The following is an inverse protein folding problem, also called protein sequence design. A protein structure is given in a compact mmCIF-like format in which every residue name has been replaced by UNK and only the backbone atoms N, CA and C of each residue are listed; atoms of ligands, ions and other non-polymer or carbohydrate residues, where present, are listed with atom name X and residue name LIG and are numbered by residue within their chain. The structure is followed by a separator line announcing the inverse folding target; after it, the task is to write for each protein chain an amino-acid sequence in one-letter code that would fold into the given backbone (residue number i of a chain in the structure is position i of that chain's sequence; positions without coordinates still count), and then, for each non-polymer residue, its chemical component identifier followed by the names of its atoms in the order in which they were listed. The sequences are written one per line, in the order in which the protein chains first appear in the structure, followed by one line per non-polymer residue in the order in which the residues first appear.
data_IF_144590935857
#
_entry.id   IF_144590935857
#
_cell.length_a   1.000
_cell.length_b   1.000
_cell.length_c   1.000
_cell.angle_alpha   90.00
_cell.angle_beta   90.00
_cell.angle_gamma   90.00
#
_symmetry.space_group_name_H-M   'P 1'
#
loop_
_entity.id
_entity.type
_entity.pdbx_description
1 polymer ?
#
# COMPACT_ATOMS: atom_id res chain seq x y z
N UNK A 1 66.41 1.15 -6.92
CA UNK A 1 65.29 1.17 -7.67
C UNK A 1 64.18 0.48 -6.88
N UNK A 2 63.06 0.88 -6.38
CA UNK A 2 61.98 0.68 -5.96
C UNK A 2 61.40 -0.78 -6.81
N UNK A 3 60.88 -1.89 -6.75
CA UNK A 3 60.39 -2.56 -7.75
C UNK A 3 58.48 -2.09 -7.11
N UNK A 4 57.97 -1.40 -8.27
CA UNK A 4 56.68 -1.40 -8.05
C UNK A 4 55.63 -2.91 -7.98
N UNK A 5 55.41 -3.31 -7.01
CA UNK A 5 54.62 -4.43 -6.92
C UNK A 5 53.30 -3.87 -7.44
N UNK A 6 52.72 -4.96 -8.44
CA UNK A 6 51.38 -4.52 -9.50
C UNK A 6 50.18 -5.38 -8.51
N UNK A 7 50.57 -6.08 -7.81
CA UNK A 7 49.76 -6.53 -6.56
C UNK A 7 48.96 -5.40 -5.77
N UNK A 8 49.72 -4.07 -5.28
CA UNK A 8 49.73 -3.12 -4.25
C UNK A 8 48.28 -2.39 -4.94
N UNK A 9 48.53 -2.02 -6.53
CA UNK A 9 47.40 -1.29 -6.83
C UNK A 9 46.42 -1.65 -7.00
N UNK A 10 46.46 -3.17 -7.48
CA UNK A 10 45.06 -4.06 -7.72
C UNK A 10 44.17 -3.77 -6.08
N UNK A 11 45.37 -4.59 -5.34
CA UNK A 11 44.72 -3.87 -3.74
C UNK A 11 43.86 -2.87 -3.50
N UNK A 12 44.37 -1.71 -3.98
CA UNK A 12 44.29 -0.32 -3.81
C UNK A 12 43.07 -0.53 -4.53
N UNK A 13 42.68 -1.11 -5.55
CA UNK A 13 41.79 -0.83 -6.33
C UNK A 13 40.23 -1.60 -5.87
N UNK A 14 40.40 -2.60 -5.41
CA UNK A 14 39.84 -3.54 -4.65
C UNK A 14 39.16 -3.10 -3.78
N UNK A 15 40.08 -1.71 -2.94
CA UNK A 15 39.45 -1.17 -1.35
C UNK A 15 38.75 -0.03 -1.67
N UNK A 16 38.93 0.77 -3.11
CA UNK A 16 38.01 1.82 -3.46
C UNK A 16 37.08 1.45 -3.35
N UNK A 17 37.11 0.47 -4.86
CA UNK A 17 35.53 -0.23 -5.51
C UNK A 17 34.55 -0.62 -4.27
N UNK A 18 35.10 -1.10 -3.16
CA UNK A 18 34.24 -1.79 -2.11
C UNK A 18 33.68 -0.49 -1.27
N UNK A 19 34.74 0.42 -0.87
CA UNK A 19 34.49 1.76 -0.10
C UNK A 19 33.34 2.84 -0.75
N UNK A 20 33.38 2.46 -1.83
CA UNK A 20 32.49 3.17 -3.02
C UNK A 20 31.09 2.22 -2.93
N UNK A 21 31.43 0.95 -3.15
CA UNK A 21 29.76 0.44 -2.77
C UNK A 21 28.92 0.47 -1.78
N UNK A 22 30.40 0.94 -0.55
CA UNK A 22 29.40 1.18 0.88
C UNK A 22 29.08 2.36 1.27
N UNK A 23 29.35 3.53 0.33
CA UNK A 23 29.42 4.89 0.10
C UNK A 23 28.39 5.37 -0.22
N UNK A 24 27.82 4.53 -1.65
CA UNK A 24 26.64 4.24 -2.38
C UNK A 24 25.58 3.73 -0.96
N UNK A 25 25.59 2.97 -0.18
CA UNK A 25 24.87 2.39 -0.36
C UNK A 25 24.50 3.65 1.40
N UNK A 26 25.08 4.60 1.59
CA UNK A 26 25.10 4.97 2.45
C UNK A 26 24.21 6.66 1.76
N UNK A 27 24.97 6.90 0.83
CA UNK A 27 23.57 7.79 0.02
C UNK A 27 22.35 7.34 -0.38
N UNK A 28 22.14 5.99 -0.44
CA UNK A 28 20.83 5.32 -0.55
C UNK A 28 20.06 4.81 0.63
N UNK A 29 20.42 5.56 1.36
CA UNK A 29 19.17 6.20 2.62
C UNK A 29 18.66 7.67 2.15
N UNK A 30 17.65 7.62 1.32
CA UNK A 30 17.21 8.81 1.36
C UNK A 30 16.53 9.79 2.44
N UNK A 31 17.17 10.98 2.17
CA UNK A 31 16.88 12.14 2.59
C UNK A 31 16.09 11.89 4.28
N UNK A 32 16.24 11.64 5.05
CA UNK A 32 15.49 11.57 6.21
C UNK A 32 14.79 12.66 6.52
N UNK A 33 13.68 13.20 6.41
CA UNK A 33 12.85 14.14 6.44
C UNK A 33 13.16 15.13 7.58
N UNK A 34 13.35 16.48 7.25
CA UNK A 34 13.45 17.21 7.87
C UNK A 34 12.59 16.94 9.00
N UNK A 35 13.21 17.38 10.39
CA UNK A 35 12.17 17.05 11.74
C UNK A 35 11.27 18.10 11.42
N UNK A 36 10.17 17.86 10.96
CA UNK A 36 8.78 19.31 11.10
C UNK A 36 8.29 18.63 12.25
N UNK A 37 8.05 19.23 13.29
CA UNK A 37 7.21 18.92 14.63
C UNK A 37 5.74 17.64 13.69
N UNK A 38 5.17 16.72 15.09
CA UNK A 38 4.28 15.95 14.31
C UNK A 38 3.35 16.82 14.10
N UNK A 39 2.99 16.62 12.70
CA UNK A 39 1.66 17.28 12.62
C UNK A 39 0.51 16.55 12.90
N UNK A 40 -0.47 17.27 13.99
CA UNK A 40 -1.58 16.17 14.02
C UNK A 40 -2.84 16.81 13.33
N UNK A 41 -2.68 16.05 12.16
CA UNK A 41 -3.83 16.23 11.22
C UNK A 41 -4.97 15.90 11.92
N UNK A 42 -6.26 16.73 12.02
CA UNK A 42 -7.82 16.66 12.22
C UNK A 42 -8.49 15.69 11.53
N UNK A 43 -8.09 14.57 11.74
CA UNK A 43 -9.63 13.50 10.44
C UNK A 43 -10.21 12.74 11.81
N UNK A 44 -10.96 12.37 10.98
CA UNK A 44 -12.03 11.05 11.55
C UNK A 44 -12.25 9.91 10.95
N UNK A 45 -12.90 9.10 11.66
CA UNK A 45 -12.81 7.61 11.03
C UNK A 45 -14.40 7.26 10.81
N UNK A 46 -14.72 6.82 10.25
CA UNK A 46 -16.16 6.93 9.78
C UNK A 46 -16.18 5.31 9.04
N UNK A 47 -17.63 4.69 9.01
CA UNK A 47 -17.71 3.37 8.78
C UNK A 47 -18.69 3.27 7.35
N UNK A 48 -18.17 3.56 5.93
CA UNK A 48 -18.48 3.41 4.77
C UNK A 48 -19.42 1.99 4.61
N UNK A 49 -20.48 1.89 3.66
CA UNK A 49 -21.25 1.22 3.01
C UNK A 49 -21.29 1.42 0.90
N UNK A 50 -20.00 1.14 0.53
CA UNK A 50 -20.02 1.49 -0.64
C UNK A 50 -20.70 0.80 -1.84
N UNK A 51 -21.48 -0.53 -1.71
CA UNK A 51 -22.21 -1.09 -2.56
C UNK A 51 -23.69 -0.83 -2.42
N UNK A 52 -23.71 -0.16 -0.99
CA UNK A 52 -25.24 0.27 -0.69
C UNK A 52 -26.24 -0.92 0.09
N UNK A 53 -25.81 -1.81 0.72
CA UNK A 53 -26.52 -2.94 1.12
C UNK A 53 -26.68 -3.17 2.55
N UNK A 54 -26.42 -1.88 3.59
CA UNK A 54 -26.53 -2.01 4.53
C UNK A 54 -25.04 -2.39 5.70
N UNK A 55 -24.21 -3.01 5.17
CA UNK A 55 -23.52 -3.57 6.02
C UNK A 55 -22.01 -2.65 5.34
N UNK A 56 -21.42 -2.01 5.84
CA UNK A 56 -20.27 -1.17 5.89
C UNK A 56 -19.16 -2.48 5.61
N UNK A 57 -18.37 -2.17 4.27
CA UNK A 57 -17.47 -2.40 3.51
C UNK A 57 -15.85 -1.96 3.48
N UNK A 58 -16.31 -0.38 4.09
CA UNK A 58 -14.82 0.07 4.07
C UNK A 58 -14.90 0.68 5.42
N UNK A 59 -13.81 1.22 5.95
CA UNK A 59 -13.29 1.71 6.80
C UNK A 59 -12.61 3.42 6.36
N UNK A 60 -13.51 4.33 6.63
CA UNK A 60 -13.04 5.03 5.82
C UNK A 60 -12.28 6.48 6.82
N UNK A 61 -10.71 6.69 6.18
CA UNK A 61 -10.68 8.13 7.35
C UNK A 61 -10.92 9.55 6.22
N UNK A 62 -11.10 10.22 7.02
CA UNK A 62 -11.35 11.88 6.36
C UNK A 62 -10.51 12.83 7.44
N UNK A 63 -9.78 13.25 6.21
CA UNK A 63 -8.85 14.76 6.88
C UNK A 63 -9.38 15.78 6.13
N UNK A 64 -9.16 16.76 6.89
CA UNK A 64 -9.31 18.22 6.23
C UNK A 64 -7.85 18.46 5.80
N UNK A 65 -7.77 18.96 4.38
CA UNK A 65 -6.93 19.10 3.68
C UNK A 65 -6.70 21.00 4.34
N UNK A 66 -5.44 21.50 4.77
CA UNK A 66 -5.44 23.01 4.45
C UNK A 66 -5.68 23.90 3.45
N UNK A 67 -6.13 24.87 3.89
CA UNK A 67 -6.81 25.61 3.33
C UNK A 67 -5.85 26.68 2.88
N UNK A 68 -5.40 26.56 2.01
CA UNK A 68 -3.97 27.56 1.65
C UNK A 68 -3.75 27.30 0.16
N UNK A 69 -2.66 27.85 -0.46
CA UNK A 69 -2.61 27.16 -1.41
C UNK A 69 -2.22 26.31 -2.23
N UNK A 70 -3.39 25.45 -2.44
CA UNK A 70 -3.12 24.14 -2.85
C UNK A 70 -2.09 23.48 -4.19
N UNK A 71 -0.83 23.02 -4.27
CA UNK A 71 -0.49 22.46 -5.40
C UNK A 71 -1.31 21.90 -6.22
N UNK A 72 -1.33 21.91 -7.99
CA UNK A 72 -2.40 21.30 -8.42
C UNK A 72 -2.56 19.88 -8.86
N UNK A 73 -1.67 19.26 -7.82
CA UNK A 73 -1.88 17.93 -7.41
C UNK A 73 -1.16 17.63 -5.74
N UNK A 74 -1.67 17.10 -5.37
CA UNK A 74 -1.46 16.66 -3.57
C UNK A 74 -1.67 15.13 -3.66
N UNK A 75 -0.63 15.18 -2.80
CA UNK A 75 -0.94 12.86 -2.86
C UNK A 75 -1.18 13.03 -1.51
N UNK A 76 -2.16 11.98 -0.61
CA UNK A 76 -2.80 11.47 0.73
C UNK A 76 -2.12 10.43 0.46
N UNK A 77 -1.57 9.72 1.59
CA UNK A 77 -1.16 8.36 1.94
C UNK A 77 -1.47 8.42 3.21
N UNK A 78 -1.99 6.91 3.34
CA UNK A 78 -2.78 6.35 4.91
C UNK A 78 -1.79 5.33 4.93
N UNK A 79 -1.60 4.74 6.18
CA UNK A 79 -1.11 3.76 6.42
C UNK A 79 -1.71 3.52 7.48
N UNK A 80 -2.23 2.24 7.55
CA UNK A 80 -3.97 1.71 8.74
C UNK A 80 -2.59 0.51 9.19
N UNK A 81 -2.83 1.21 10.76
CA UNK A 81 -2.04 0.08 12.08
C UNK A 81 -2.79 -0.16 12.91
N UNK A 82 -3.14 -1.38 13.65
CA UNK A 82 -3.36 -2.22 14.52
C UNK A 82 -2.42 -2.39 15.68
N UNK A 83 -2.83 -2.50 16.88
CA UNK A 83 -2.28 -2.93 17.99
C UNK A 83 -1.99 -4.21 18.09
N UNK A 84 -0.69 -5.04 17.91
CA UNK A 84 -1.10 -6.58 18.40
C UNK A 84 0.23 -7.00 18.91
N UNK A 85 -0.03 -7.50 19.58
CA UNK A 85 1.06 -8.33 21.17
C UNK A 85 1.86 -6.96 21.79
N UNK A 86 1.01 -5.86 21.71
CA UNK A 86 1.83 -4.31 22.07
C UNK A 86 2.67 -3.06 21.53
N UNK A 87 2.91 -4.18 19.89
CA UNK A 87 3.09 -3.35 19.12
C UNK A 87 2.43 -3.06 17.50
N UNK A 88 2.45 -1.87 17.20
CA UNK A 88 1.81 -1.08 16.12
C UNK A 88 2.63 -2.04 14.72
N UNK A 89 1.40 -2.55 14.11
CA UNK A 89 1.73 -3.16 12.88
C UNK A 89 0.61 -2.83 11.89
N UNK A 90 1.48 -2.48 10.51
CA UNK A 90 0.79 -2.09 9.48
C UNK A 90 -0.10 -3.47 8.98
N UNK A 91 -1.15 -3.29 8.72
CA UNK A 91 -2.05 -3.56 8.05
C UNK A 91 -2.82 -3.49 6.55
N UNK A 92 -2.73 -2.27 6.47
CA UNK A 92 -3.15 -1.75 4.91
C UNK A 92 -2.31 -0.41 4.66
N UNK A 93 -2.09 -0.05 3.27
CA UNK A 93 -1.69 1.24 3.00
C UNK A 93 -2.59 1.49 1.49
N UNK A 94 -3.16 2.83 1.75
CA UNK A 94 -4.02 3.35 0.29
C UNK A 94 -3.29 4.91 0.23
N UNK A 95 -3.15 5.34 -0.89
CA UNK A 95 -2.28 6.63 -1.71
C UNK A 95 -3.87 7.01 -2.64
N UNK A 96 -4.01 8.02 -2.05
CA UNK A 96 -4.80 9.23 -3.15
C UNK A 96 -4.45 10.31 -3.61
N UNK A 97 -4.60 10.91 -4.62
CA UNK A 97 -4.23 12.24 -5.28
C UNK A 97 -5.61 13.18 -5.09
N UNK A 98 -5.36 14.02 -4.83
CA UNK A 98 -6.22 15.34 -4.57
C UNK A 98 -6.06 16.58 -5.76
N UNK A 99 -6.66 17.02 -6.51
CA UNK A 99 -6.53 17.95 -7.36
C UNK A 99 -6.97 19.48 -6.76
N UNK A 100 -7.05 20.77 -7.60
CA UNK A 100 -7.66 21.71 -7.29
C UNK A 100 -9.16 22.00 -6.65
N UNK A 101 -9.59 20.96 -8.24
CA UNK A 101 -11.22 20.72 -8.30
C UNK A 101 -11.97 19.81 -7.05
N UNK A 102 -10.94 19.37 -6.05
CA UNK A 102 -10.97 18.17 -5.01
C UNK A 102 -11.64 19.16 -4.23
N UNK A 103 -12.61 18.97 -3.44
CA UNK A 103 -13.33 19.43 -2.09
C UNK A 103 -12.56 19.64 -0.64
N UNK A 104 -12.92 20.20 0.15
CA UNK A 104 -12.23 20.19 1.12
C UNK A 104 -11.06 19.81 2.17
N UNK A 105 -12.12 18.14 2.25
CA UNK A 105 -11.65 16.66 2.90
C UNK A 105 -11.19 15.85 1.79
N UNK A 106 -10.22 15.14 2.27
CA UNK A 106 -9.24 14.05 1.69
C UNK A 106 -10.38 13.20 2.06
N UNK A 107 -10.19 11.58 1.59
CA UNK A 107 -10.69 10.40 1.80
C UNK A 107 -10.15 9.53 1.86
N UNK A 108 -9.95 8.63 2.48
CA UNK A 108 -8.81 7.09 2.51
C UNK A 108 -9.66 6.28 2.66
N UNK A 109 -9.73 5.31 1.65
CA UNK A 109 -10.35 3.97 2.03
C UNK A 109 -9.92 3.10 2.18
N UNK A 110 -10.13 2.23 3.80
CA UNK A 110 -9.30 0.98 3.51
C UNK A 110 -10.31 -0.29 3.63
N UNK A 111 -10.44 -1.69 2.83
CA UNK A 111 -10.94 -2.07 2.62
C UNK A 111 -11.22 -3.30 3.83
N UNK A 112 -12.67 -3.52 3.84
CA UNK A 112 -12.90 -4.01 4.93
C UNK A 112 -13.11 -5.23 4.68
N UNK A 113 -13.16 -6.01 4.23
CA UNK A 113 -13.00 -7.79 3.58
C UNK A 113 -11.73 -7.77 3.94
N UNK A 114 -10.72 -7.03 3.90
CA UNK A 114 -9.14 -7.34 4.22
C UNK A 114 -9.04 -7.57 6.13
N UNK A 115 -9.93 -6.61 6.74
CA UNK A 115 -9.78 -6.37 7.73
C UNK A 115 -10.88 -7.65 8.77
N UNK A 116 -11.61 -8.37 7.92
CA UNK A 116 -12.40 -9.47 8.30
C UNK A 116 -11.48 -10.88 7.82
N UNK A 117 -10.78 -10.76 7.03
CA UNK A 117 -9.74 -11.44 6.55
C UNK A 117 -8.95 -11.64 7.42
N UNK A 118 -8.03 -11.01 8.11
CA UNK A 118 -7.05 -10.84 9.07
C UNK A 118 -7.84 -11.11 10.51
N UNK A 119 -8.90 -11.02 10.46
CA UNK A 119 -9.62 -10.85 12.05
C UNK A 119 -9.30 -9.76 12.86
N UNK A 120 -8.87 -8.90 12.21
CA UNK A 120 -8.31 -7.88 13.76
C UNK A 120 -9.11 -6.15 13.98
N UNK A 121 -9.53 -6.28 14.92
CA UNK A 121 -10.18 -5.59 15.77
C UNK A 121 -9.33 -4.68 16.03
N UNK A 122 -10.36 -3.12 15.87
CA UNK A 122 -9.58 -1.84 16.28
C UNK A 122 -8.82 -1.57 18.13
N UNK A 123 -8.92 -0.84 18.51
CA UNK A 123 -8.69 0.97 17.66
C UNK A 123 -7.21 0.54 16.74
N UNK A 124 -7.65 0.84 15.97
CA UNK A 124 -7.07 1.69 14.81
C UNK A 124 -6.20 2.48 14.66
N UNK A 125 -4.84 2.89 14.23
CA UNK A 125 -4.29 3.91 14.10
C UNK A 125 -3.79 4.32 12.70
N UNK A 126 -4.49 5.69 12.52
CA UNK A 126 -3.66 5.82 10.60
C UNK A 126 -2.59 6.93 11.13
N UNK A 127 -1.17 6.46 10.18
CA UNK A 127 0.00 7.51 9.97
C UNK A 127 -0.47 8.06 8.63
N UNK A 128 -0.56 9.05 8.88
CA UNK A 128 -0.66 10.10 7.39
C UNK A 128 0.24 10.87 7.06
N UNK A 129 0.98 10.67 5.61
CA UNK A 129 1.61 11.34 4.71
C UNK A 129 0.75 12.26 3.58
N UNK A 130 1.41 13.30 3.55
CA UNK A 130 0.83 14.59 2.57
C UNK A 130 2.24 14.82 1.79
N UNK A 131 1.82 14.21 0.88
CA UNK A 131 3.24 14.60 -0.42
C UNK A 131 2.84 15.74 -1.76
N UNK A 132 3.80 16.93 -2.17
CA UNK A 132 3.33 17.74 -3.32
C UNK A 132 4.28 18.07 -3.59
N UNK A 133 3.99 19.14 -4.59
CA UNK A 133 5.41 20.27 -4.92
C UNK A 133 5.71 21.46 -3.52
N UNK A 134 6.93 21.52 -3.38
CA UNK A 134 7.43 21.15 -2.27
C UNK A 134 6.37 21.47 -1.28
N UNK A 135 5.85 20.20 -1.02
CA UNK A 135 5.32 19.93 0.32
C UNK A 135 5.16 18.62 1.22
N UNK A 136 6.21 17.92 2.20
CA UNK A 136 5.81 17.29 2.69
C UNK A 136 5.84 17.48 3.84
N UNK A 137 4.73 16.26 4.42
CA UNK A 137 4.29 15.97 5.97
C UNK A 137 3.69 15.01 6.16
N UNK A 138 4.10 14.67 7.31
CA UNK A 138 3.93 13.30 7.96
C UNK A 138 3.50 12.92 9.39
N UNK A 139 2.66 12.93 10.14
CA UNK A 139 2.24 12.25 11.39
C UNK A 139 1.05 11.54 11.53
N UNK A 140 0.67 11.25 12.90
CA UNK A 140 -0.43 10.45 13.65
C UNK A 140 -1.81 11.14 12.62
N UNK A 141 -2.33 10.71 12.38
CA UNK A 141 -3.93 11.10 11.94
C UNK A 141 -4.86 10.74 12.83
N UNK A 142 -4.62 9.89 13.88
CA UNK A 142 -5.91 9.71 14.85
C UNK A 142 -6.16 8.21 15.57
N UNK A 143 -6.87 7.98 16.13
CA UNK A 143 -7.36 6.72 16.47
C UNK A 143 -8.41 6.59 16.25
N UNK A 144 -9.56 5.00 15.50
CA UNK A 144 -10.07 4.71 15.31
C UNK A 144 -11.38 4.62 16.77
N UNK A 145 -12.49 4.57 16.77
CA UNK A 145 -13.25 3.90 17.67
C UNK A 145 -13.05 2.00 17.72
N UNK A 146 -12.90 1.45 18.53
CA UNK A 146 -12.88 0.13 18.51
C UNK A 146 -14.20 -0.57 17.48
N UNK A 147 -13.46 -0.65 16.35
CA UNK A 147 -14.11 -1.30 15.85
C UNK A 147 -13.99 -2.95 15.61
N UNK A 148 -15.01 -3.59 15.45
CA UNK A 148 -14.59 -4.83 15.41
C UNK A 148 -14.71 -5.93 14.29
N UNK A 149 -13.63 -6.72 13.48
CA UNK A 149 -13.66 -7.20 12.29
C UNK A 149 -15.19 -7.84 11.59
N UNK A 150 -16.02 -8.42 12.15
CA UNK A 150 -17.29 -8.46 11.75
C UNK A 150 -18.60 -7.56 11.58
N UNK A 151 -17.94 -6.64 11.89
CA UNK A 151 -18.75 -5.46 11.32
C UNK A 151 -18.60 -5.02 9.96
N UNK A 152 -17.66 -5.27 9.18
CA UNK A 152 -16.96 -5.34 7.41
C UNK A 152 -17.76 -6.44 7.03
N UNK A 153 -18.26 -6.19 6.00
CA UNK A 153 -18.40 -7.04 4.89
C UNK A 153 -16.89 -7.31 3.86
N UNK A 154 -16.95 -8.86 2.94
CA UNK A 154 -15.84 -8.38 1.45
C UNK A 154 -17.07 -8.20 0.82
N UNK A 155 -17.38 -6.75 0.50
CA UNK A 155 -18.12 -6.57 -0.68
C UNK A 155 -17.29 -7.00 -2.38
N UNK A 156 -18.03 -6.69 -2.83
CA UNK A 156 -17.50 -6.69 -4.85
C UNK A 156 -16.72 -5.44 -4.68
N UNK A 157 -17.27 -4.51 -4.52
CA UNK A 157 -17.01 -2.89 -4.98
C UNK A 157 -16.14 -2.48 -3.86
N UNK A 158 -14.73 -2.09 -4.52
CA UNK A 158 -13.68 -1.54 -3.54
C UNK A 158 -13.55 -0.01 -4.05
N UNK A 159 -13.32 0.41 -3.25
CA UNK A 159 -12.64 2.14 -3.14
C UNK A 159 -11.57 2.56 -3.52
N UNK A 160 -11.33 2.97 -4.46
CA UNK A 160 -9.78 2.59 -5.02
C UNK A 160 -9.70 4.04 -5.04
N UNK A 161 -8.11 4.63 -5.61
CA UNK A 161 -7.26 5.63 -5.85
C UNK A 161 -7.98 6.31 -7.08
N UNK A 162 -8.27 5.02 -8.05
CA UNK A 162 -8.98 5.40 -9.39
C UNK A 162 -10.74 5.85 -9.61
N UNK A 163 -11.08 5.53 -8.07
CA UNK A 163 -12.71 5.34 -8.49
C UNK A 163 -13.32 3.94 -7.63
N UNK A 164 -14.35 3.37 -7.39
CA UNK A 164 -14.97 2.12 -7.52
C UNK A 164 -14.82 1.08 -8.13
N UNK A 165 -13.97 0.02 -8.29
CA UNK A 165 -13.54 -1.25 -9.07
C UNK A 165 -14.29 -2.41 -8.58
N UNK A 166 -14.88 -3.25 -9.38
CA UNK A 166 -15.60 -4.53 -9.03
C UNK A 166 -14.55 -5.64 -8.97
N UNK A 167 -14.71 -6.58 -7.93
CA UNK A 167 -13.44 -7.64 -7.44
C UNK A 167 -13.65 -8.48 -8.83
N UNK A 168 -15.33 -8.82 -9.05
CA UNK A 168 -15.25 -9.28 -10.28
C UNK A 168 -14.93 -9.25 -11.56
N UNK A 169 -15.06 -7.73 -11.76
CA UNK A 169 -14.75 -7.89 -13.06
C UNK A 169 -12.75 -7.65 -13.45
N UNK A 170 -12.22 -7.73 -12.22
CA UNK A 170 -10.79 -7.86 -12.23
C UNK A 170 -10.05 -9.22 -12.41
N UNK A 171 -11.44 -10.14 -11.45
CA UNK A 171 -10.72 -11.50 -11.68
C UNK A 171 -11.20 -12.33 -13.29
N UNK A 172 -12.21 -11.63 -13.76
CA UNK A 172 -12.63 -11.75 -15.35
C UNK A 172 -11.16 -10.94 -16.28
N UNK A 173 -10.94 -9.78 -15.91
CA UNK A 173 -9.56 -8.90 -16.23
C UNK A 173 -8.24 -10.10 -16.27
N UNK A 174 -7.96 -10.48 -15.24
CA UNK A 174 -6.77 -11.40 -15.05
C UNK A 174 -6.72 -12.59 -15.54
N UNK A 175 -7.90 -13.16 -15.24
CA UNK A 175 -8.54 -14.75 -16.28
C UNK A 175 -8.14 -14.65 -17.93
N UNK A 176 -8.21 -13.80 -18.30
CA UNK A 176 -7.95 -13.43 -19.87
C UNK A 176 -6.89 -12.96 -19.92
N UNK A 177 -6.17 -12.08 -19.75
CA UNK A 177 -4.59 -11.30 -19.42
C UNK A 177 -3.76 -12.98 -19.26
N UNK A 178 -4.43 -14.33 -18.46
CA UNK A 178 -3.45 -15.24 -18.03
C UNK A 178 -3.13 -15.98 -19.30
N UNK A 179 -4.35 -16.04 -19.93
CA UNK A 179 -4.89 -16.86 -21.45
C UNK A 179 -4.20 -16.25 -22.69
N UNK A 180 -4.14 -14.61 -22.26
CA UNK A 180 -2.65 -14.50 -23.37
C UNK A 180 -1.55 -14.84 -23.32
N UNK A 181 -1.39 -14.71 -22.01
CA UNK A 181 -0.08 -15.07 -21.67
C UNK A 181 0.06 -16.43 -21.77
N UNK A 182 -0.52 -17.25 -21.93
CA UNK A 182 -0.41 -18.66 -22.17
C UNK A 182 -0.14 -19.02 -20.42
N UNK A 183 -0.17 -18.75 -19.29
CA UNK A 183 -0.07 -18.58 -17.96
C UNK A 183 -1.43 -19.48 -17.66
N UNK A 184 -1.04 -20.98 -17.07
CA UNK A 184 -2.28 -22.02 -16.68
C UNK A 184 -2.43 -21.05 -15.27
N UNK A 185 -3.64 -21.02 -15.03
CA UNK A 185 -4.26 -20.68 -13.25
C UNK A 185 -5.23 -22.06 -12.92
N UNK A 186 -4.61 -22.68 -11.92
CA UNK A 186 -5.93 -23.27 -10.89
C UNK A 186 -6.65 -22.64 -10.30
N UNK A 187 -7.30 -23.46 -9.51
CA UNK A 187 -8.85 -22.74 -8.93
C UNK A 187 -8.61 -21.61 -7.90
N UNK A 188 -9.14 -20.19 -8.10
CA UNK A 188 -8.83 -19.69 -6.97
C UNK A 188 -8.95 -19.79 -5.88
N UNK A 189 -7.97 -18.98 -4.77
CA UNK A 189 -7.96 -19.33 -3.89
C UNK A 189 -8.81 -18.54 -2.72
N UNK A 190 -7.72 -17.02 -2.81
CA UNK A 190 -8.17 -16.09 -1.79
C UNK A 190 -7.97 -14.78 -2.94
N UNK A 191 -8.69 -13.62 -2.66
CA UNK A 191 -8.99 -12.52 -3.15
C UNK A 191 -9.16 -11.40 -2.35
N UNK A 192 -8.17 -10.97 -1.50
CA UNK A 192 -7.99 -9.34 -1.12
C UNK A 192 -7.48 -8.85 -1.57
N UNK A 193 -8.26 -7.24 -1.37
CA UNK A 193 -7.59 -6.18 -1.57
C UNK A 193 -6.76 -5.31 -0.62
N UNK A 194 -5.38 -5.27 -0.86
CA UNK A 194 -4.21 -4.76 0.08
C UNK A 194 -3.61 -3.80 -0.39
N UNK A 195 -3.00 -3.05 0.40
CA UNK A 195 -1.56 -1.93 -0.44
C UNK A 195 -1.98 -1.07 -2.22
N UNK A 196 -3.42 -1.12 -1.82
CA UNK A 196 -3.56 -0.51 -3.21
C UNK A 196 -3.63 -1.62 -4.32
N UNK A 197 -4.64 -2.69 -4.22
CA UNK A 197 -3.48 -3.71 -4.92
C UNK A 197 -4.47 -4.96 -4.65
N UNK A 198 -5.01 -6.05 -6.07
CA UNK A 198 -5.67 -7.17 -5.79
C UNK A 198 -4.64 -8.07 -5.85
N UNK A 199 -4.79 -8.91 -4.88
CA UNK A 199 -4.00 -10.21 -4.52
C UNK A 199 -4.68 -11.48 -5.10
N UNK A 200 -4.63 -12.18 -6.00
CA UNK A 200 -4.85 -13.22 -6.65
C UNK A 200 -4.20 -14.71 -6.12
N UNK A 201 -4.72 -15.52 -5.32
CA UNK A 201 -3.76 -16.44 -5.34
C UNK A 201 -4.48 -18.04 -5.68
N UNK A 202 -3.66 -18.13 -7.10
CA UNK A 202 -4.43 -19.50 -7.56
C UNK A 202 -3.46 -20.87 -6.73
N UNK A 203 -4.01 -21.85 -6.68
CA UNK A 203 -3.75 -23.05 -6.47
C UNK A 203 -2.77 -23.81 -7.72
N UNK A 204 -1.78 -24.68 -7.17
CA UNK A 204 -1.58 -25.51 -7.93
C UNK A 204 -2.06 -26.67 -8.76
N UNK A 205 -2.04 -26.53 -9.99
CA UNK A 205 -2.42 -27.53 -11.10
C UNK A 205 -1.43 -28.89 -10.49
N UNK A 206 -2.52 -30.35 -10.49
CA UNK A 206 -2.06 -31.44 -10.49
C UNK A 206 -0.11 -31.11 -9.33
N UNK A 207 -0.57 -30.66 -8.45
CA UNK A 207 0.82 -30.72 -7.41
C UNK A 207 1.57 -29.74 -8.21
N UNK A 208 1.83 -28.90 -8.70
CA UNK A 208 2.87 -27.62 -9.64
C UNK A 208 2.87 -26.57 -8.37
N UNK A 209 3.54 -25.48 -8.87
CA UNK A 209 3.22 -24.44 -7.76
C UNK A 209 2.05 -23.77 -8.42
N UNK A 210 1.40 -22.84 -6.86
CA UNK A 210 0.23 -21.88 -7.05
C UNK A 210 0.73 -21.08 -7.79
N UNK A 211 0.04 -19.94 -8.32
CA UNK A 211 0.38 -18.32 -8.77
C UNK A 211 -0.39 -17.46 -8.07
N UNK A 212 0.63 -16.59 -7.76
CA UNK A 212 -0.04 -14.94 -6.65
C UNK A 212 -0.05 -14.09 -8.14
N UNK A 213 -1.12 -13.77 -8.28
CA UNK A 213 -1.07 -12.36 -9.30
C UNK A 213 -1.85 -11.06 -8.35
N UNK A 214 -0.73 -9.90 -8.31
CA UNK A 214 -0.79 -8.74 -8.49
C UNK A 214 -1.34 -7.41 -9.36
N UNK A 215 -2.79 -7.19 -9.06
CA UNK A 215 -3.41 -6.41 -9.93
C UNK A 215 -3.62 -5.10 -9.38
N UNK A 216 -2.78 -3.80 -9.93
CA UNK A 216 -2.87 -2.60 -9.44
C UNK A 216 -4.41 -1.57 -10.44
N UNK A 217 -4.99 -1.01 -9.76
CA UNK A 217 -6.07 -0.11 -10.44
C UNK A 217 -5.78 0.54 -11.68
N UNK A 218 -4.49 1.04 -11.94
CA UNK A 218 -3.67 1.36 -12.87
C UNK A 218 -3.61 0.55 -13.98
N UNK A 219 -3.77 -0.68 -13.99
CA UNK A 219 -4.10 -1.61 -14.76
C UNK A 219 -2.52 -2.62 -14.56
N UNK A 220 -2.05 -2.13 -13.76
CA UNK A 220 -0.27 -3.05 -13.72
C UNK A 220 -0.68 -4.15 -12.99
N UNK A 221 -0.42 -5.35 -13.84
CA UNK A 221 -0.18 -6.91 -13.51
C UNK A 221 1.14 -7.31 -12.98
N UNK A 222 1.49 -8.19 -12.12
CA UNK A 222 2.54 -8.93 -11.55
C UNK A 222 2.45 -10.24 -10.96
N UNK A 223 3.17 -11.39 -11.41
CA UNK A 223 2.99 -12.34 -10.54
C UNK A 223 3.94 -12.87 -10.36
N UNK A 224 3.78 -14.09 -9.12
CA UNK A 224 4.93 -15.42 -8.82
C UNK A 224 4.44 -16.57 -8.85
N UNK A 225 5.14 -17.73 -8.47
CA UNK A 225 4.74 -18.51 -8.04
C UNK A 225 4.94 -18.91 -6.41
N UNK A 226 4.47 -19.83 -6.25
CA UNK A 226 4.63 -20.33 -4.60
C UNK A 226 4.07 -21.95 -4.79
N UNK A 227 5.10 -22.12 -3.12
CA UNK A 227 4.60 -23.33 -2.80
C UNK A 227 3.97 -23.46 -1.79
N UNK A 228 2.68 -23.97 -1.69
CA UNK A 228 1.84 -23.99 -0.06
C UNK A 228 2.51 -25.40 0.82
#
# INVERSE_FOLDING_TARGET
MAKKHPGYYLVLLISIQILLVFALNLLAKGETPASGGVLSFAGRFDLVDADGNGTPDHLGYFLQLPAGARPDRLWVCGELQVMVDNQWRTIDYTARSFGRESGAEAALYFYGGELRRLQVNGPFRVLVEIRGVDLQSAGVGGFSPAYRYEQFEAADVVLTNQGPFSTAQIKKVVHAWAGQEGIPLGPLSTVPFVFDRWRLDFRGLDGGPGKRIWYAPTGEISWTEYFN
#
